data_IF_688500477792
#
_entry.id   IF_688500477792
#
_cell.length_a   1.000
_cell.length_b   1.000
_cell.length_c   1.000
_cell.angle_alpha   90.00
_cell.angle_beta   90.00
_cell.angle_gamma   90.00
#
_symmetry.space_group_name_H-M   'P 1'
#
loop_
_entity.id
_entity.type
_entity.pdbx_description
1 polymer ?
#
# COMPACT_ATOMS: atom_id res chain seq x y z
N UNK A 1 8.56 4.70 -1.13
CA UNK A 1 7.22 4.80 -1.15
C UNK A 1 7.18 3.78 -2.11
N UNK A 2 6.10 2.07 -1.14
CA UNK A 2 5.89 1.37 -2.12
C UNK A 2 4.29 1.35 -2.57
N UNK A 3 3.23 0.39 -2.06
CA UNK A 3 1.92 0.80 -2.20
C UNK A 3 0.97 -0.29 -1.47
N UNK A 4 -0.03 -0.25 -1.42
CA UNK A 4 -1.08 -0.95 -0.92
C UNK A 4 -0.98 -1.95 -1.98
N UNK A 5 -1.01 -2.27 -3.27
CA UNK A 5 -0.80 -3.66 -3.83
C UNK A 5 0.38 -4.29 -3.57
N UNK A 6 1.02 -4.08 -2.67
CA UNK A 6 2.33 -5.14 -1.89
C UNK A 6 1.65 -5.75 -0.72
N UNK A 7 0.67 -5.17 -0.22
CA UNK A 7 -0.10 -6.01 0.90
C UNK A 7 -0.37 -7.63 0.54
N UNK A 8 -0.59 -7.83 -0.18
CA UNK A 8 -1.24 -9.29 -1.21
C UNK A 8 -1.40 -9.46 -2.69
N UNK A 9 -1.14 -10.74 -3.10
CA UNK A 9 -1.48 -10.46 -4.39
C UNK A 9 -3.27 -10.03 -4.78
N UNK A 10 -2.64 -9.69 -5.82
CA UNK A 10 -4.00 -8.65 -7.01
C UNK A 10 -4.33 -9.28 -8.45
N UNK A 11 -5.16 -9.46 -9.10
CA UNK A 11 -5.11 -10.00 -10.17
C UNK A 11 -4.39 -8.83 -11.37
N UNK A 12 -3.66 -9.54 -12.25
CA UNK A 12 -3.03 -8.16 -13.04
C UNK A 12 -1.89 -7.39 -12.38
N UNK A 13 -1.72 -7.52 -11.66
CA UNK A 13 -0.29 -6.83 -11.35
C UNK A 13 0.89 -7.89 -11.11
N UNK A 14 1.40 -8.76 -11.98
CA UNK A 14 2.42 -9.60 -12.05
C UNK A 14 3.57 -9.06 -11.36
N UNK A 15 4.03 -7.60 -12.25
CA UNK A 15 4.97 -7.30 -11.94
C UNK A 15 5.56 -6.00 -10.99
N UNK A 16 4.11 -5.09 -10.81
CA UNK A 16 3.63 -3.54 -9.77
C UNK A 16 3.58 -4.62 -8.72
N UNK A 17 2.60 -5.79 -8.19
CA UNK A 17 2.53 -6.20 -6.62
C UNK A 17 3.69 -6.68 -6.49
N UNK A 18 4.26 -7.42 -6.90
CA UNK A 18 5.39 -8.10 -6.26
C UNK A 18 6.87 -7.07 -6.00
N UNK A 19 7.53 -6.38 -6.81
CA UNK A 19 7.74 -5.44 -6.57
C UNK A 19 7.69 -4.61 -5.83
N UNK A 20 6.19 -3.85 -5.21
CA UNK A 20 6.32 -3.53 -4.09
C UNK A 20 5.84 -3.63 -2.59
N UNK A 21 5.61 -5.43 -3.18
CA UNK A 21 6.06 -6.09 -1.96
C UNK A 21 7.48 -6.47 -1.31
N UNK A 22 8.14 -6.30 -2.54
CA UNK A 22 9.69 -6.20 -1.96
C UNK A 22 9.87 -5.22 -1.55
N UNK A 23 9.96 -3.80 -1.51
CA UNK A 23 10.18 -2.69 -1.26
C UNK A 23 9.26 -2.52 0.32
N UNK A 24 8.27 -2.64 0.64
CA UNK A 24 7.83 -3.08 1.78
C UNK A 24 8.96 -4.13 2.86
N UNK A 25 8.85 -4.99 2.32
CA UNK A 25 10.11 -6.53 2.95
C UNK A 25 11.27 -5.43 3.34
N UNK A 26 11.83 -5.12 2.48
CA UNK A 26 12.94 -4.32 2.64
C UNK A 26 13.03 -2.64 3.55
N UNK A 27 12.02 -2.42 3.59
CA UNK A 27 11.74 -1.51 4.11
C UNK A 27 11.43 -1.75 6.04
N UNK A 28 10.98 -2.99 5.75
CA UNK A 28 11.13 -3.69 7.47
C UNK A 28 12.49 -4.16 7.77
N UNK A 29 13.31 -4.89 6.93
CA UNK A 29 14.93 -5.08 6.96
C UNK A 29 15.65 -4.21 7.77
N UNK A 30 15.33 -2.88 6.23
CA UNK A 30 16.28 -1.56 6.87
C UNK A 30 15.95 -1.42 8.29
N UNK A 31 14.63 -1.39 8.85
CA UNK A 31 14.10 -0.56 9.78
C UNK A 31 14.75 -1.35 11.37
N UNK A 32 14.54 -2.65 10.89
CA UNK A 32 15.45 -3.92 11.51
C UNK A 32 16.50 -3.56 11.99
N UNK A 33 17.61 -3.57 11.08
CA UNK A 33 19.04 -3.24 11.07
C UNK A 33 19.40 -1.83 11.15
N UNK A 34 18.76 -1.03 10.68
CA UNK A 34 19.13 0.35 11.70
C UNK A 34 18.49 1.48 12.69
N UNK A 35 17.42 0.62 12.97
CA UNK A 35 17.16 1.29 14.45
C UNK A 35 17.95 1.57 15.67
N UNK A 36 19.05 0.12 15.94
CA UNK A 36 19.98 0.59 16.56
C UNK A 36 20.88 0.97 16.79
N UNK A 37 21.10 1.51 15.75
CA UNK A 37 22.35 3.12 15.19
C UNK A 37 21.32 4.74 15.21
N UNK A 38 20.18 4.33 15.71
CA UNK A 38 19.35 5.95 15.41
C UNK A 38 19.15 6.21 13.75
N UNK A 39 18.98 5.25 13.21
CA UNK A 39 18.42 5.72 11.84
C UNK A 39 17.76 5.35 11.39
N UNK A 40 16.14 6.49 10.98
CA UNK A 40 14.87 6.49 11.24
C UNK A 40 14.76 5.70 9.60
N UNK A 41 13.33 4.83 9.51
CA UNK A 41 13.24 3.72 8.57
C UNK A 41 11.79 3.78 8.46
N UNK A 42 10.95 4.44 7.09
CA UNK A 42 9.74 4.61 6.91
C UNK A 42 9.07 4.01 5.87
N UNK A 43 7.81 3.51 6.09
CA UNK A 43 7.54 2.88 4.57
C UNK A 43 6.41 3.65 4.61
N UNK A 44 5.92 4.10 3.11
CA UNK A 44 4.97 5.08 2.46
C UNK A 44 3.92 3.95 1.72
N UNK A 45 3.16 3.55 2.16
CA UNK A 45 1.88 2.37 1.25
C UNK A 45 0.79 3.36 0.65
N UNK A 46 0.64 4.07 -0.48
CA UNK A 46 -0.23 4.95 -0.50
C UNK A 46 -1.33 4.06 -1.69
N UNK A 47 -2.85 4.10 -1.30
CA UNK A 47 -3.62 3.60 -2.20
C UNK A 47 -3.56 4.35 -3.27
N UNK A 48 -5.01 4.85 -3.84
CA UNK A 48 -4.98 4.97 -5.24
C UNK A 48 -4.90 7.06 -5.01
N UNK A 49 -3.67 7.53 -6.14
CA UNK A 49 -3.52 9.25 -5.72
C UNK A 49 -3.65 9.71 -7.42
N UNK A 50 -4.13 10.59 -7.69
CA UNK A 50 -4.59 11.36 -9.17
C UNK A 50 -3.77 11.68 -9.23
N UNK A 51 -2.80 11.07 -10.55
CA UNK A 51 -1.82 11.32 -10.99
C UNK A 51 -1.54 11.34 -12.66
N UNK A 52 -0.41 11.89 -13.32
CA UNK A 52 -0.93 11.37 -14.73
C UNK A 52 -0.85 9.52 -14.82
N UNK A 53 -0.58 9.26 -13.88
CA UNK A 53 0.16 7.65 -13.80
C UNK A 53 -1.35 6.64 -14.24
N UNK A 54 -1.87 7.47 -13.11
CA UNK A 54 -2.71 6.92 -12.57
C UNK A 54 -4.30 7.07 -13.34
N UNK A 55 -4.26 8.50 -14.09
CA UNK A 55 -5.16 8.94 -15.49
C UNK A 55 -5.14 7.70 -16.61
N UNK A 56 -4.09 6.43 -16.53
CA UNK A 56 -4.19 6.32 -17.65
C UNK A 56 -4.49 4.36 -17.32
N UNK A 57 -5.45 5.21 -16.68
CA UNK A 57 -5.60 3.58 -15.82
C UNK A 57 -7.22 2.99 -16.37
N UNK A 58 -7.49 1.83 -16.61
CA UNK A 58 -9.14 1.53 -17.53
C UNK A 58 -9.77 1.11 -16.47
N UNK A 59 -9.41 1.29 -15.10
CA UNK A 59 -10.30 1.00 -13.87
C UNK A 59 -10.50 1.17 -12.65
N UNK A 60 -11.87 1.06 -12.41
CA UNK A 60 -12.12 1.45 -11.25
C UNK A 60 -11.36 1.57 -9.67
N UNK A 61 -10.93 3.25 -8.70
CA UNK A 61 -9.94 3.31 -8.47
C UNK A 61 -10.59 3.66 -7.17
N UNK A 62 -11.00 2.77 -6.23
CA UNK A 62 -11.53 3.23 -5.15
C UNK A 62 -10.44 4.19 -3.90
N UNK A 63 -11.30 5.35 -3.00
CA UNK A 63 -10.87 5.43 -2.80
C UNK A 63 -9.65 6.82 -2.93
N UNK A 64 -9.63 7.42 -4.71
CA UNK A 64 -8.69 8.11 -5.12
C UNK A 64 -8.41 9.05 -4.32
N UNK A 65 -7.37 9.94 -4.01
CA UNK A 65 -7.15 10.93 -3.26
C UNK A 65 -6.47 11.87 -4.05
N UNK A 66 -6.61 13.30 -3.70
CA UNK A 66 -5.69 14.33 -4.65
C UNK A 66 -3.93 14.25 -4.02
N UNK A 67 -3.44 14.47 -4.92
CA UNK A 67 -1.77 14.75 -4.71
C UNK A 67 -1.67 15.50 -3.07
N UNK A 68 -2.36 16.59 -3.09
CA UNK A 68 -2.27 17.47 -2.23
C UNK A 68 -2.75 16.54 -0.39
N UNK A 69 -3.82 16.00 -0.95
CA UNK A 69 -4.71 15.00 0.04
C UNK A 69 -3.06 13.88 1.00
N UNK A 70 -2.71 13.13 -0.15
CA UNK A 70 -1.64 12.30 -0.31
C UNK A 70 -0.73 13.19 0.63
N UNK A 71 0.03 14.04 -0.03
CA UNK A 71 0.98 14.55 1.11
C UNK A 71 0.83 15.36 2.45
N UNK A 72 -0.72 15.66 2.70
CA UNK A 72 -1.00 16.08 4.04
C UNK A 72 -0.78 14.74 4.63
N UNK A 73 -1.08 13.60 4.64
CA UNK A 73 -1.11 12.26 5.25
C UNK A 73 0.22 12.29 5.37
N UNK A 74 0.91 12.15 4.16
CA UNK A 74 1.98 11.81 4.31
C UNK A 74 3.03 12.52 5.73
N UNK A 75 2.99 13.15 5.44
CA UNK A 75 3.47 14.80 6.24
C UNK A 75 2.88 13.99 7.87
N UNK A 76 1.80 13.88 8.13
CA UNK A 76 1.25 14.13 9.33
C UNK A 76 1.83 12.73 9.66
N UNK A 77 2.05 11.33 9.17
CA UNK A 77 2.56 10.24 9.43
C UNK A 77 3.97 10.48 9.79
N UNK A 78 4.66 11.33 9.13
CA UNK A 78 6.20 11.09 9.73
C UNK A 78 5.97 11.36 10.93
N UNK A 79 5.17 12.72 11.23
CA UNK A 79 4.84 13.54 12.38
C UNK A 79 4.71 12.47 13.30
N UNK A 80 4.20 11.76 13.29
CA UNK A 80 3.44 10.52 14.34
C UNK A 80 4.08 9.88 14.98
N UNK A 81 5.19 9.49 14.14
CA UNK A 81 6.61 8.48 14.32
C UNK A 81 6.07 6.80 14.15
N UNK A 82 4.77 6.85 13.10
CA UNK A 82 4.72 4.99 12.90
C UNK A 82 5.88 4.61 11.89
N UNK A 83 5.62 3.62 11.67
CA UNK A 83 6.67 2.93 10.96
C UNK A 83 6.22 2.88 9.49
N UNK A 84 4.77 2.69 9.54
CA UNK A 84 4.17 2.41 8.03
C UNK A 84 2.81 3.51 8.38
N UNK A 85 3.28 4.34 6.77
CA UNK A 85 2.25 5.36 7.07
C UNK A 85 1.49 4.75 5.41
N UNK A 86 0.51 4.86 5.93
CA UNK A 86 -1.04 4.28 4.93
C UNK A 86 -1.97 5.25 4.56
N UNK A 87 -2.12 5.43 3.87
CA UNK A 87 -4.06 6.55 3.25
C UNK A 87 -4.21 5.89 1.97
N UNK A 88 -5.77 5.94 2.01
CA UNK A 88 -6.66 6.95 2.88
C UNK A 88 -6.82 5.19 4.08
N UNK A 89 -6.83 6.05 5.22
CA UNK A 89 -6.98 4.93 5.97
C UNK A 89 -8.48 3.91 5.71
N UNK A 90 -9.68 3.88 5.17
CA UNK A 90 -10.76 3.32 5.24
C UNK A 90 -10.44 2.38 3.81
N UNK A 91 -9.34 2.51 2.92
CA UNK A 91 -9.14 1.90 2.05
C UNK A 91 -7.87 0.70 2.67
N UNK A 92 -7.05 1.20 3.27
CA UNK A 92 -5.92 0.65 3.60
C UNK A 92 -6.01 -0.59 4.16
N UNK A 93 -7.08 0.02 5.60
CA UNK A 93 -7.30 -0.58 6.53
C UNK A 93 -8.35 -2.16 6.11
N UNK A 94 -9.28 -1.77 5.07
CA UNK A 94 -9.88 -2.49 4.32
C UNK A 94 -8.87 -3.57 3.88
N UNK A 95 -8.14 -3.37 3.22
CA UNK A 95 -6.78 -4.25 2.50
C UNK A 95 -5.53 -4.70 3.26
N UNK A 96 -5.39 -4.17 4.34
CA UNK A 96 -4.78 -4.72 5.39
C UNK A 96 -5.65 -6.26 6.48
N UNK A 97 -6.80 -5.97 6.18
CA UNK A 97 -7.30 -7.17 6.59
C UNK A 97 -7.89 -8.34 5.87
N UNK A 98 -8.02 -7.58 4.46
CA UNK A 98 -7.82 -8.75 3.27
C UNK A 98 -7.03 -9.80 3.49
N UNK A 99 -5.71 -9.31 4.16
CA UNK A 99 -4.19 -9.68 3.77
C UNK A 99 -4.41 -11.15 4.73
N UNK A 100 -5.20 -10.84 5.65
CA UNK A 100 -5.34 -11.99 6.98
C UNK A 100 -5.57 -13.00 6.23
N UNK A 101 -6.63 -13.02 5.35
CA UNK A 101 -7.74 -14.10 5.01
C UNK A 101 -6.96 -15.25 4.43
N UNK A 102 -7.26 -16.79 4.76
CA UNK A 102 -6.50 -17.31 4.42
C UNK A 102 -6.90 -17.49 2.90
N UNK A 103 -5.69 -18.38 1.88
CA UNK A 103 -5.96 -18.08 0.44
C UNK A 103 -7.47 -18.83 0.13
N UNK A 104 -8.23 -19.86 0.58
CA UNK A 104 -9.54 -20.29 -0.12
C UNK A 104 -10.58 -19.41 0.37
N UNK A 105 -10.01 -17.98 1.33
CA UNK A 105 -11.26 -16.94 1.27
C UNK A 105 -10.90 -15.72 0.29
N UNK A 106 -9.51 -15.65 0.63
CA UNK A 106 -9.30 -14.55 -0.25
C UNK A 106 -9.11 -14.21 -1.90
N UNK A 107 -8.86 -15.52 -2.59
CA UNK A 107 -8.93 -15.74 -3.92
C UNK A 107 -10.38 -15.67 -4.50
N UNK A 108 -10.83 -16.57 -4.25
CA UNK A 108 -12.40 -16.53 -4.55
C UNK A 108 -13.10 -14.69 -3.85
N UNK A 109 -12.83 -13.85 -3.00
CA UNK A 109 -13.46 -12.84 -2.92
C UNK A 109 -12.57 -11.67 -3.62
N UNK A 110 -11.24 -11.93 -3.71
CA UNK A 110 -10.24 -11.28 -4.48
C UNK A 110 -11.08 -10.63 -5.98
N UNK A 111 -11.09 -12.43 -6.48
CA UNK A 111 -11.80 -12.30 -8.27
C UNK A 111 -13.38 -12.01 -8.28
N UNK A 112 -13.92 -11.83 -7.39
CA UNK A 112 -15.40 -11.05 -6.75
C UNK A 112 -15.45 -9.51 -7.64
N UNK A 113 -14.12 -8.90 -6.01
CA UNK A 113 -14.59 -7.40 -6.52
C UNK A 113 -13.94 -6.90 -7.53
N UNK A 114 -12.81 -7.61 -7.73
CA UNK A 114 -12.24 -6.78 -9.03
C UNK A 114 -12.40 -7.43 -10.31
N UNK A 115 -13.23 -7.90 -10.56
CA UNK A 115 -13.83 -8.53 -11.64
C UNK A 115 -13.29 -9.42 -12.25
N UNK A 116 -11.92 -9.63 -11.68
CA UNK A 116 -10.74 -10.73 -12.76
C UNK A 116 -10.74 -11.87 -11.51
#
# INVERSE_FOLDING_TARGET
VASVAGYRGLPKALAYGPGKAALIHFAEVLHLDLSPKNIGVWVINPGFVATQLTAQNNFDMPALMTPEAAAIATVDGLKAGNFEIHFPKRFTLFMKFMALLPYRLYFPFIRRTTGG
#
